data_IF_180804224032
#
_entry.id   IF_180804224032
#
_cell.length_a   1.000
_cell.length_b   1.000
_cell.length_c   1.000
_cell.angle_alpha   90.00
_cell.angle_beta   90.00
_cell.angle_gamma   90.00
#
_symmetry.space_group_name_H-M   'P 1'
#
loop_
_entity.id
_entity.type
_entity.pdbx_description
1 polymer ?
#
# COMPACT_ATOMS: atom_id res chain seq x y z
N UNK A 1 9.76 -18.99 -1.35
CA UNK A 1 8.97 -17.72 -0.30
C UNK A 1 8.99 -15.99 -0.96
N UNK A 2 8.08 -15.23 -1.33
CA UNK A 2 8.23 -14.19 -1.44
C UNK A 2 8.62 -13.00 -0.45
N UNK A 3 9.52 -11.98 -0.79
CA UNK A 3 9.71 -11.01 -0.11
C UNK A 3 8.44 -9.89 -0.03
N UNK A 4 8.20 -9.47 0.71
CA UNK A 4 7.79 -8.17 0.39
C UNK A 4 8.16 -6.86 0.70
N UNK A 5 7.94 -5.51 0.27
CA UNK A 5 8.73 -4.56 1.35
C UNK A 5 7.23 -3.09 0.92
N UNK A 6 7.48 -2.59 1.54
CA UNK A 6 6.24 -1.01 1.25
C UNK A 6 6.83 0.04 2.24
N UNK A 7 7.57 1.43 1.42
CA UNK A 7 7.80 2.49 2.21
C UNK A 7 6.92 3.68 1.38
N UNK A 8 6.13 3.46 0.90
CA UNK A 8 5.42 4.15 0.06
C UNK A 8 4.70 5.40 0.97
N UNK A 9 4.37 4.53 2.16
CA UNK A 9 3.98 6.34 2.88
C UNK A 9 4.93 6.28 4.00
N UNK A 10 4.72 7.00 5.16
CA UNK A 10 5.02 6.78 6.77
C UNK A 10 5.75 5.74 6.91
N UNK A 11 4.51 4.83 6.83
CA UNK A 11 4.56 3.33 7.58
C UNK A 11 6.32 2.61 6.74
N UNK A 12 6.57 1.47 8.04
CA UNK A 12 7.86 1.18 6.89
C UNK A 12 7.19 -0.61 7.09
N UNK A 13 6.93 -1.45 6.09
CA UNK A 13 6.22 -2.84 6.08
C UNK A 13 7.11 -3.71 5.60
N UNK A 14 7.48 -4.95 5.93
CA UNK A 14 8.23 -5.92 5.14
C UNK A 14 7.45 -7.38 5.70
N UNK A 15 7.32 -8.30 4.54
CA UNK A 15 6.20 -9.08 4.40
C UNK A 15 6.39 -10.58 4.32
N UNK A 16 6.59 -11.44 4.43
CA UNK A 16 7.41 -13.11 3.90
C UNK A 16 5.98 -13.81 3.77
N UNK A 17 5.60 -14.16 2.75
CA UNK A 17 4.47 -14.42 1.86
C UNK A 17 4.87 -16.14 1.36
N UNK A 18 4.28 -17.48 1.25
CA UNK A 18 4.40 -18.43 0.71
C UNK A 18 3.10 -18.95 0.13
N UNK A 19 3.16 -18.99 -1.10
CA UNK A 19 1.59 -18.91 -2.10
C UNK A 19 0.60 -18.26 -1.43
N UNK A 20 -0.26 -18.54 -0.93
CA UNK A 20 -1.80 -17.99 0.04
C UNK A 20 -1.63 -17.56 1.15
N UNK A 21 -0.19 -17.90 1.91
CA UNK A 21 0.09 -17.96 3.32
C UNK A 21 0.97 -16.64 3.46
N UNK A 22 0.66 -15.68 4.70
CA UNK A 22 1.38 -14.98 5.21
C UNK A 22 2.17 -15.56 5.94
N UNK A 23 3.51 -15.52 6.06
CA UNK A 23 4.41 -16.24 7.22
C UNK A 23 4.56 -15.38 8.29
N UNK A 24 5.44 -14.23 7.69
CA UNK A 24 5.78 -13.25 8.86
C UNK A 24 5.25 -11.86 8.34
N UNK A 25 5.15 -10.70 9.20
CA UNK A 25 4.86 -9.79 8.87
C UNK A 25 5.88 -8.23 9.69
N UNK A 26 6.39 -7.58 9.48
CA UNK A 26 6.81 -6.84 10.28
C UNK A 26 6.44 -5.25 10.31
N UNK A 27 5.52 -4.42 10.73
CA UNK A 27 5.10 -3.09 10.03
C UNK A 27 5.30 -2.07 11.24
N UNK A 28 5.80 -0.83 11.13
CA UNK A 28 6.07 0.23 11.79
C UNK A 28 5.68 1.14 11.34
N UNK A 29 4.43 2.21 11.96
CA UNK A 29 3.71 3.15 12.00
C UNK A 29 4.63 4.28 13.02
N UNK A 30 5.78 4.39 12.66
CA UNK A 30 6.27 5.39 13.16
C UNK A 30 7.58 6.07 12.31
N UNK A 31 7.19 7.53 12.18
CA UNK A 31 8.24 8.49 11.30
C UNK A 31 10.14 8.18 12.12
N UNK A 32 10.09 7.14 11.24
CA UNK A 32 11.96 6.56 11.29
C UNK A 32 12.42 7.07 9.81
N UNK A 33 13.67 6.88 10.03
CA UNK A 33 14.40 6.62 8.91
C UNK A 33 14.57 5.65 7.92
N UNK A 34 13.43 5.64 7.12
CA UNK A 34 13.26 4.22 6.14
C UNK A 34 14.82 3.78 5.76
N UNK A 35 15.86 4.42 5.23
CA UNK A 35 16.87 4.23 4.84
C UNK A 35 17.64 3.65 5.74
N UNK A 36 17.59 4.02 7.09
CA UNK A 36 18.37 3.07 8.10
C UNK A 36 17.65 1.78 8.45
N UNK A 37 16.29 1.66 8.33
CA UNK A 37 15.22 0.31 9.00
C UNK A 37 15.38 -0.67 8.09
N UNK A 38 15.06 -0.33 7.03
CA UNK A 38 14.75 -1.08 5.97
C UNK A 38 15.23 -2.28 6.19
N UNK A 39 17.00 -2.35 5.56
CA UNK A 39 17.99 -3.13 5.64
C UNK A 39 17.70 -4.60 6.85
N UNK A 40 17.68 -3.71 8.07
CA UNK A 40 17.83 -4.27 9.08
C UNK A 40 16.39 -5.22 9.52
N UNK A 41 15.27 -4.86 9.38
CA UNK A 41 14.45 -5.23 9.07
C UNK A 41 14.35 -6.68 8.38
N UNK A 42 14.35 -6.34 7.28
CA UNK A 42 14.78 -7.22 6.33
C UNK A 42 15.20 -8.21 6.18
N UNK A 43 16.58 -8.37 7.32
CA UNK A 43 17.43 -9.40 8.00
C UNK A 43 16.53 -10.20 9.32
N UNK A 44 15.60 -9.36 10.10
CA UNK A 44 15.29 -9.39 11.21
C UNK A 44 13.83 -10.41 11.43
N UNK A 45 12.97 -10.10 10.38
CA UNK A 45 11.75 -11.33 9.72
C UNK A 45 12.47 -12.53 9.10
N UNK A 46 13.57 -12.47 8.10
CA UNK A 46 14.34 -13.83 7.31
C UNK A 46 14.54 -14.67 8.61
N UNK A 47 15.41 -13.91 9.57
CA UNK A 47 15.77 -14.89 11.01
C UNK A 47 14.44 -15.18 12.12
N UNK A 48 13.70 -14.38 12.10
CA UNK A 48 12.15 -14.69 13.06
C UNK A 48 11.78 -15.89 12.34
N UNK A 49 11.59 -16.16 11.17
CA UNK A 49 10.44 -16.96 10.49
C UNK A 49 11.45 -18.14 10.42
N UNK A 50 13.04 -18.33 10.63
CA UNK A 50 13.85 -18.98 10.31
C UNK A 50 14.04 -19.30 8.59
N UNK A 51 13.74 -18.23 8.04
CA UNK A 51 13.84 -18.26 6.16
C UNK A 51 15.35 -18.34 6.11
N UNK A 52 16.02 -19.52 5.45
CA UNK A 52 17.08 -18.79 4.45
C UNK A 52 17.17 -17.50 3.22
N UNK A 53 17.69 -16.80 3.17
CA UNK A 53 17.52 -15.88 2.17
C UNK A 53 17.74 -16.27 0.54
N UNK A 54 18.26 -17.68 0.34
CA UNK A 54 18.48 -18.47 -0.91
C UNK A 54 16.88 -19.28 -0.78
N UNK A 55 15.76 -19.42 -0.10
CA UNK A 55 14.46 -19.68 -0.06
C UNK A 55 13.54 -18.79 -0.53
N UNK A 56 13.95 -17.22 -0.81
CA UNK A 56 13.54 -16.50 -1.65
C UNK A 56 13.46 -16.41 -2.71
N UNK A 57 12.16 -16.41 -3.08
CA UNK A 57 12.09 -16.81 -5.11
C UNK A 57 11.41 -15.81 -5.90
N UNK A 58 11.28 -14.55 -5.23
CA UNK A 58 11.01 -13.47 -5.67
C UNK A 58 10.97 -12.29 -4.57
N UNK A 59 10.99 -10.89 -5.35
CA UNK A 59 10.87 -9.43 -3.89
C UNK A 59 9.46 -9.16 -5.11
N UNK A 60 8.72 -8.35 -3.98
CA UNK A 60 7.71 -7.61 -4.02
C UNK A 60 8.03 -6.22 -3.48
N UNK A 61 7.56 -4.86 -4.53
CA UNK A 61 8.04 -3.87 -3.57
C UNK A 61 7.01 -2.40 -4.45
N UNK A 62 6.68 -1.79 -3.27
CA UNK A 62 5.43 -0.96 -3.60
C UNK A 62 5.91 0.46 -5.18
N UNK A 63 5.26 0.42 -6.19
CA UNK A 63 6.48 1.06 -7.07
C UNK A 63 5.62 2.73 -7.03
N UNK A 64 4.14 2.93 -6.07
CA UNK A 64 3.58 4.33 -6.34
C UNK A 64 2.09 4.12 -6.50
N UNK A 65 1.50 4.99 -6.62
CA UNK A 65 1.82 6.56 -6.05
C UNK A 65 2.36 6.35 -4.25
N UNK A 66 2.94 7.41 -3.88
CA UNK A 66 3.32 7.92 -2.34
C UNK A 66 4.51 8.25 -2.20
N UNK A 67 4.99 8.39 -1.00
CA UNK A 67 6.25 9.17 -0.64
C UNK A 67 7.37 9.00 -1.54
N UNK A 68 7.74 10.38 -2.07
CA UNK A 68 8.82 10.31 -3.58
C UNK A 68 10.04 9.71 -2.43
N UNK A 69 10.36 10.19 -1.41
CA UNK A 69 11.66 9.41 -0.75
C UNK A 69 11.67 7.96 -0.56
N UNK A 70 10.59 7.54 0.12
CA UNK A 70 10.15 6.41 1.03
C UNK A 70 10.44 5.00 -0.73
N UNK A 71 9.56 5.68 -1.44
CA UNK A 71 9.63 4.82 -2.72
C UNK A 71 10.93 4.67 -3.29
N UNK A 72 11.65 5.53 -3.53
CA UNK A 72 13.50 5.74 -3.91
C UNK A 72 13.86 4.79 -2.92
N UNK A 73 13.75 4.72 -1.82
CA UNK A 73 14.69 3.85 -0.66
C UNK A 73 14.32 2.18 -0.50
N UNK A 74 12.70 2.21 -0.80
CA UNK A 74 12.49 0.92 -0.87
C UNK A 74 12.78 0.21 -2.30
N UNK A 75 12.57 0.96 -3.52
CA UNK A 75 12.79 0.50 -5.02
C UNK A 75 14.13 0.19 -5.36
N UNK A 76 15.45 1.24 -4.51
CA UNK A 76 16.89 0.88 -4.68
C UNK A 76 17.12 -0.04 -4.25
N UNK A 77 16.66 -0.38 -2.62
CA UNK A 77 16.81 -1.66 -1.83
C UNK A 77 16.06 -2.99 -2.68
N UNK A 78 15.07 -3.07 -3.18
CA UNK A 78 14.60 -4.09 -3.59
C UNK A 78 15.17 -4.63 -5.11
N UNK A 79 15.38 -3.70 -6.10
CA UNK A 79 16.59 -3.90 -6.68
C UNK A 79 17.88 -4.45 -5.90
N UNK A 80 17.98 -4.03 -5.74
CA UNK A 80 19.94 -4.30 -5.36
C UNK A 80 19.59 -5.94 -4.72
N UNK A 81 19.10 -6.08 -3.93
CA UNK A 81 18.19 -7.44 -2.98
C UNK A 81 18.26 -8.41 -4.18
N UNK A 82 17.33 -7.78 -5.23
CA UNK A 82 16.74 -9.12 -6.66
C UNK A 82 17.83 -9.27 -7.17
N UNK A 83 18.81 -8.37 -7.83
CA UNK A 83 19.86 -8.26 -8.45
C UNK A 83 21.11 -9.04 -7.84
N UNK A 84 21.01 -8.92 -6.29
CA UNK A 84 22.37 -9.62 -5.87
C UNK A 84 21.73 -11.38 -5.67
N UNK A 85 20.40 -11.01 -5.36
CA UNK A 85 19.71 -12.74 -4.96
C UNK A 85 19.29 -13.61 -6.28
N UNK A 86 19.35 -12.95 -7.69
CA UNK A 86 19.13 -13.59 -8.43
C UNK A 86 17.51 -13.69 -8.76
N UNK A 87 17.02 -13.16 -8.07
CA UNK A 87 15.37 -13.69 -8.24
C UNK A 87 14.60 -12.10 -8.92
N UNK A 88 13.42 -12.56 -9.21
CA UNK A 88 12.58 -11.56 -10.05
C UNK A 88 12.16 -10.39 -9.03
N UNK A 89 11.79 -9.04 -9.75
CA UNK A 89 11.25 -8.16 -8.88
C UNK A 89 9.74 -7.61 -9.43
N UNK A 90 8.72 -7.78 -8.71
CA UNK A 90 7.24 -7.20 -9.15
C UNK A 90 7.30 -6.12 -8.32
N UNK A 91 6.84 -4.97 -9.41
CA UNK A 91 6.72 -3.75 -8.75
C UNK A 91 4.85 -3.71 -8.28
N UNK A 92 3.93 -3.61 -6.99
CA UNK A 92 3.04 -3.37 -6.51
C UNK A 92 2.34 -2.45 -6.60
N UNK A 93 1.27 -1.78 -7.41
CA UNK A 93 0.78 -0.58 -7.18
C UNK A 93 0.37 -0.11 -5.51
N UNK A 94 0.45 1.09 -4.80
CA UNK A 94 0.13 0.86 -3.74
C UNK A 94 -1.26 1.41 -3.08
N UNK A 95 -1.63 1.91 -4.29
CA UNK A 95 -3.47 2.24 -4.22
C UNK A 95 -4.26 0.79 -4.29
N UNK A 96 -4.17 -0.33 -5.48
CA UNK A 96 -4.48 -1.30 -5.11
C UNK A 96 -4.25 -2.14 -3.85
N UNK A 97 -3.14 -2.14 -3.74
CA UNK A 97 -2.44 -2.90 -2.28
C UNK A 97 -3.13 -2.63 -1.29
N UNK A 98 -3.88 -1.21 -1.04
CA UNK A 98 -4.58 -1.10 -0.37
C UNK A 98 -6.09 -1.45 -0.27
N UNK A 99 -6.62 -1.46 -1.88
CA UNK A 99 -7.47 -2.00 -1.77
C UNK A 99 -7.84 -3.73 -1.40
N UNK A 100 -6.70 -4.60 -1.41
CA UNK A 100 -6.36 -6.11 -1.00
C UNK A 100 -6.95 -6.32 0.64
N UNK A 101 -6.44 -5.33 1.50
CA UNK A 101 -7.14 -5.63 2.72
C UNK A 101 -8.83 -5.16 2.72
N UNK A 102 -9.44 -5.01 1.84
CA UNK A 102 -11.03 -4.53 2.30
C UNK A 102 -11.67 -5.59 1.19
N UNK A 103 -11.11 -6.67 1.31
CA UNK A 103 -11.41 -8.13 0.07
C UNK A 103 -12.67 -8.52 0.59
N UNK A 104 -14.04 -8.22 -0.38
CA UNK A 104 -15.28 -8.76 -0.17
C UNK A 104 -16.04 -7.76 1.06
N UNK A 105 -15.78 -6.20 1.06
CA UNK A 105 -16.43 -5.30 1.65
C UNK A 105 -17.48 -5.07 1.39
N UNK A 106 -18.09 -5.56 -0.31
CA UNK A 106 -19.40 -5.52 -0.84
C UNK A 106 -19.33 -3.89 -1.12
N UNK A 107 -18.47 -3.15 -1.23
CA UNK A 107 -18.43 -1.49 -1.42
C UNK A 107 -17.40 -0.87 -2.57
N UNK A 108 -17.58 -0.02 -3.01
CA UNK A 108 -16.85 0.60 -3.82
C UNK A 108 -15.39 1.11 -2.94
N UNK A 109 -14.03 0.83 -3.03
CA UNK A 109 -13.28 1.28 -2.46
C UNK A 109 -12.63 2.17 -2.90
N UNK A 110 -12.50 3.81 -1.97
CA UNK A 110 -11.61 4.78 -2.09
C UNK A 110 -10.08 4.63 -1.44
N UNK A 111 -8.92 4.12 -2.06
CA UNK A 111 -8.25 4.35 -1.46
C UNK A 111 -7.11 5.55 -1.73
N UNK A 112 -6.89 6.24 -0.31
CA UNK A 112 -6.39 7.57 -0.39
C UNK A 112 -4.80 7.88 0.56
N UNK A 113 -4.19 8.19 -0.62
CA UNK A 113 -2.93 8.57 -0.49
C UNK A 113 -3.00 10.44 0.17
N UNK A 114 -1.45 10.94 0.94
CA UNK A 114 -1.33 11.87 0.96
C UNK A 114 -0.26 12.41 0.20
N UNK A 115 -1.11 13.18 -1.44
CA UNK A 115 -0.01 14.03 -2.60
C UNK A 115 0.38 15.81 -2.34
N UNK A 116 0.18 15.91 -0.70
CA UNK A 116 0.38 17.31 -0.10
C UNK A 116 -0.44 18.29 -0.59
N UNK A 117 -0.69 19.37 -0.01
CA UNK A 117 -0.96 20.85 -0.60
C UNK A 117 -2.47 20.54 -0.59
N UNK A 118 -3.22 19.66 0.07
CA UNK A 118 -4.47 19.52 0.17
C UNK A 118 -5.17 18.99 -1.34
N UNK A 119 -4.08 18.04 -1.79
CA UNK A 119 -4.09 17.37 -3.14
C UNK A 119 -3.87 15.82 -2.37
N UNK A 120 -3.96 14.55 -3.08
CA UNK A 120 -4.64 13.41 -2.78
C UNK A 120 -4.64 12.35 -4.11
N UNK A 121 -3.72 11.20 -3.96
CA UNK A 121 -3.62 9.96 -4.96
C UNK A 121 -5.25 9.22 -4.46
N UNK A 122 -5.70 9.29 -5.48
CA UNK A 122 -7.21 8.48 -5.13
C UNK A 122 -6.93 7.40 -6.78
N UNK A 123 -7.91 6.43 -6.38
CA UNK A 123 -8.31 5.54 -7.38
C UNK A 123 -9.97 5.05 -6.78
N UNK A 124 -10.71 4.30 -7.70
CA UNK A 124 -11.84 3.08 -7.41
C UNK A 124 -11.59 2.17 -7.36
N UNK A 125 -12.26 1.32 -6.74
CA UNK A 125 -12.25 -0.27 -7.08
C UNK A 125 -13.67 -0.62 -6.80
N UNK A 126 -14.03 -1.29 -7.49
CA UNK A 126 -15.38 -2.44 -7.18
C UNK A 126 -14.80 -3.42 -6.05
N UNK A 127 -15.13 -3.91 -4.39
CA UNK A 127 -14.93 -5.30 -3.86
C UNK A 127 -16.36 -5.68 -3.72
N UNK A 128 -16.52 -6.60 -4.54
CA UNK A 128 -17.88 -7.25 -4.24
C UNK A 128 -17.56 -9.17 -4.40
N UNK A 129 -17.72 -9.41 -5.48
CA UNK A 129 -17.12 -10.84 -5.57
C UNK A 129 -16.08 -11.12 -6.41
N UNK A 130 -15.10 -10.28 -7.15
CA UNK A 130 -14.05 -9.78 -7.19
C UNK A 130 -13.46 -8.04 -7.27
N UNK A 131 -12.34 -8.28 -7.07
CA UNK A 131 -11.87 -6.57 -6.89
C UNK A 131 -11.51 -6.19 -8.81
N UNK A 132 -12.07 -5.14 -8.98
CA UNK A 132 -11.80 -4.56 -10.53
C UNK A 132 -11.52 -2.91 -9.82
N UNK A 133 -10.50 -2.60 -11.35
CA UNK A 133 -10.43 -0.58 -10.86
C UNK A 133 -11.36 -0.08 -12.30
N UNK A 134 -12.36 0.55 -10.98
CA UNK A 134 -13.62 1.64 -11.72
C UNK A 134 -12.99 2.69 -12.16
N UNK A 135 -11.73 3.55 -11.29
CA UNK A 135 -11.23 4.85 -12.11
C UNK A 135 -9.87 4.06 -11.82
N UNK A 136 -8.90 4.78 -12.64
CA UNK A 136 -7.60 4.79 -12.62
C UNK A 136 -7.02 5.88 -11.60
N UNK A 137 -6.09 5.36 -11.16
CA UNK A 137 -5.11 6.20 -10.09
C UNK A 137 -4.97 7.91 -10.88
N UNK A 138 -5.16 9.00 -10.31
CA UNK A 138 -4.94 10.29 -10.21
C UNK A 138 -4.63 11.09 -9.17
N UNK A 139 -4.02 12.14 -9.06
CA UNK A 139 -3.83 12.90 -7.96
C UNK A 139 -4.73 13.62 -8.55
N UNK A 140 -5.46 14.52 -7.40
CA UNK A 140 -6.44 15.79 -7.23
C UNK A 140 -6.61 16.12 -6.02
N UNK A 141 -7.29 17.26 -5.98
CA UNK A 141 -7.94 17.58 -4.58
C UNK A 141 -9.21 17.12 -4.11
N UNK A 142 -8.16 16.85 -2.37
CA UNK A 142 -9.10 15.80 -2.03
C UNK A 142 -11.00 16.36 -2.03
N UNK A 143 -11.29 17.75 -2.42
CA UNK A 143 -12.53 18.31 -2.54
C UNK A 143 -13.18 17.94 -3.92
N UNK A 144 -12.18 17.80 -5.10
CA UNK A 144 -12.73 17.13 -6.37
C UNK A 144 -12.87 15.79 -5.81
N UNK A 145 -12.09 15.04 -5.57
CA UNK A 145 -12.27 13.51 -5.09
C UNK A 145 -13.08 13.25 -4.43
N UNK A 146 -14.03 13.61 -3.07
CA UNK A 146 -14.61 13.89 -2.63
C UNK A 146 -15.93 13.75 -3.35
N UNK A 147 -16.62 15.15 -4.09
CA UNK A 147 -17.36 15.21 -5.00
C UNK A 147 -17.70 14.05 -5.70
N UNK A 148 -16.48 13.50 -6.41
CA UNK A 148 -16.70 12.86 -7.28
C UNK A 148 -17.22 11.00 -6.99
N UNK A 149 -16.33 10.87 -5.87
CA UNK A 149 -17.06 9.95 -4.86
C UNK A 149 -18.62 10.06 -4.59
N UNK A 150 -18.79 11.27 -3.95
CA UNK A 150 -20.28 11.25 -3.74
C UNK A 150 -21.26 10.64 -4.72
N UNK A 151 -20.84 11.43 -6.10
CA UNK A 151 -21.79 11.27 -7.11
C UNK A 151 -21.90 9.75 -7.66
N UNK A 152 -20.87 8.94 -7.29
CA UNK A 152 -20.72 7.31 -7.67
C UNK A 152 -21.89 6.59 -7.27
N UNK A 153 -22.79 6.60 -6.33
CA UNK A 153 -24.03 6.24 -6.16
C UNK A 153 -23.18 4.83 -5.24
N UNK A 154 -23.88 4.33 -4.46
CA UNK A 154 -23.70 2.97 -3.64
C UNK A 154 -22.52 3.22 -2.86
N UNK A 155 -22.34 1.56 -1.38
CA UNK A 155 -21.76 2.15 -0.48
C UNK A 155 -20.39 2.96 -0.74
N UNK A 156 -19.58 3.62 -0.24
CA UNK A 156 -18.26 3.95 -0.80
C UNK A 156 -17.64 3.94 1.02
N UNK A 157 -16.54 3.23 0.65
CA UNK A 157 -15.34 2.57 2.12
C UNK A 157 -14.36 3.47 1.48
N UNK A 158 -13.11 4.59 2.11
CA UNK A 158 -12.04 5.49 1.99
C UNK A 158 -11.39 4.33 2.78
N UNK A 159 -9.95 3.87 2.55
CA UNK A 159 -8.72 3.21 2.90
C UNK A 159 -7.60 4.34 3.05
N UNK A 160 -6.63 3.97 3.87
CA UNK A 160 -5.29 4.86 3.60
C UNK A 160 -4.78 5.98 4.72
N UNK A 161 -3.88 6.29 4.80
CA UNK A 161 -3.41 7.54 5.36
C UNK A 161 -4.27 9.03 4.69
N UNK A 162 -4.37 8.98 3.73
CA UNK A 162 -5.48 10.04 3.14
C UNK A 162 -7.26 10.31 3.86
N UNK A 163 -7.76 8.81 3.96
CA UNK A 163 -8.68 8.42 4.39
C UNK A 163 -8.97 9.35 5.90
N UNK A 164 -8.04 8.96 6.74
CA UNK A 164 -7.65 9.28 7.91
C UNK A 164 -7.70 10.65 8.02
N UNK A 165 -6.53 11.21 7.28
CA UNK A 165 -6.34 13.06 7.32
C UNK A 165 -7.78 13.75 7.03
N UNK A 166 -9.01 12.81 6.26
CA UNK A 166 -9.50 13.95 5.29
C UNK A 166 -11.00 13.03 5.95
N UNK A 167 -10.67 12.50 7.13
CA UNK A 167 -12.10 11.65 7.85
C UNK A 167 -13.38 12.09 7.52
N UNK A 168 -13.44 13.56 8.77
CA UNK A 168 -14.44 14.63 8.63
C UNK A 168 -15.18 14.87 7.43
N UNK A 169 -14.48 15.26 6.44
CA UNK A 169 -15.01 15.52 5.41
C UNK A 169 -15.36 14.45 4.38
N UNK A 170 -14.58 13.37 4.94
CA UNK A 170 -15.66 11.90 3.61
C UNK A 170 -17.00 11.52 4.51
N UNK A 171 -16.94 11.62 5.89
CA UNK A 171 -18.38 11.38 6.60
C UNK A 171 -19.16 11.94 6.55
N UNK A 172 -18.67 13.44 6.21
CA UNK A 172 -20.32 14.65 6.03
C UNK A 172 -21.06 14.22 5.07
N UNK A 173 -20.37 13.40 3.77
CA UNK A 173 -20.41 13.70 2.25
C UNK A 173 -21.15 11.59 2.14
N UNK A 174 -21.40 11.13 3.26
CA UNK A 174 -21.89 9.64 3.44
C UNK A 174 -20.39 8.66 3.14
N UNK A 175 -19.47 9.10 2.75
CA UNK A 175 -18.37 7.97 2.55
C UNK A 175 -17.93 7.29 4.19
N UNK A 176 -17.37 6.32 4.31
CA UNK A 176 -17.15 5.55 5.49
C UNK A 176 -15.94 5.68 5.39
N UNK A 177 -15.20 5.98 6.82
CA UNK A 177 -13.76 5.74 6.25
C UNK A 177 -13.36 3.82 7.20
N UNK A 178 -12.33 3.35 6.05
CA UNK A 178 -11.95 1.61 6.95
C UNK A 178 -11.07 2.24 8.10
N UNK A 179 -11.47 1.25 9.26
CA UNK A 179 -10.58 1.46 10.76
C UNK A 179 -9.20 1.26 10.39
#
# INVERSE_FOLDING_TARGET
MLLAIDTSSFVLSCALAEKDKLVAEWTVQKRLTHSEQLIPHMDEILKDAGVDQKEITAIAAAKGPGSFTGLRIGLATAKTAAYIWKVPLIGVDTLEALVWNLVGARAFILPLLDAQRGNVYAAMYGSFDEIWQEAPAEAASIDEVVKAAASHGGPILAVGEGAEMYREKLLAEGIQVAP
#
